data_IF_769119709571
#
_entry.id   IF_769119709571
#
_cell.length_a   1.000
_cell.length_b   1.000
_cell.length_c   1.000
_cell.angle_alpha   90.00
_cell.angle_beta   90.00
_cell.angle_gamma   90.00
#
_symmetry.space_group_name_H-M   'P 1'
#
loop_
_entity.id
_entity.type
_entity.pdbx_description
1 polymer ?
#
# COMPACT_ATOMS: atom_id res chain seq x y z
N UNK A 1 4.45 27.28 -4.92
CA UNK A 1 3.52 26.19 -5.94
C UNK A 1 4.26 24.75 -5.68
N UNK A 2 3.49 23.96 -5.59
CA UNK A 2 3.99 22.47 -6.00
C UNK A 2 5.57 22.00 -6.06
N UNK A 3 6.09 21.02 -5.14
CA UNK A 3 7.42 20.31 -5.90
C UNK A 3 6.70 19.58 -6.64
N UNK A 4 6.53 19.41 -8.31
CA UNK A 4 6.61 18.58 -8.81
C UNK A 4 7.17 17.08 -8.78
N UNK A 5 7.41 16.21 -8.48
CA UNK A 5 8.23 15.37 -8.00
C UNK A 5 8.67 14.77 -9.78
N UNK A 6 9.53 15.82 -10.17
CA UNK A 6 10.65 15.76 -11.37
C UNK A 6 10.30 13.85 -11.98
N UNK A 7 9.25 13.41 -12.49
CA UNK A 7 9.13 12.05 -12.99
C UNK A 7 10.04 11.89 -13.75
N UNK A 8 10.70 10.65 -13.14
CA UNK A 8 12.09 9.86 -13.90
C UNK A 8 10.95 9.54 -14.95
N UNK A 9 12.27 9.79 -16.42
CA UNK A 9 11.32 9.22 -17.48
C UNK A 9 11.58 8.01 -17.22
N UNK A 10 10.99 6.96 -18.29
CA UNK A 10 10.87 5.51 -18.62
C UNK A 10 11.87 4.58 -18.80
N UNK A 11 13.04 5.64 -19.70
CA UNK A 11 14.26 5.15 -20.16
C UNK A 11 15.42 5.51 -18.85
N UNK A 12 15.47 6.23 -18.10
CA UNK A 12 16.33 6.58 -16.73
C UNK A 12 15.87 5.62 -16.13
N UNK A 13 14.49 5.18 -15.35
CA UNK A 13 14.07 4.49 -14.73
C UNK A 13 14.60 2.97 -15.14
N UNK A 14 14.36 2.88 -16.47
CA UNK A 14 15.10 1.51 -16.80
C UNK A 14 16.47 0.77 -16.80
N UNK A 15 17.67 2.44 -17.00
CA UNK A 15 18.83 1.94 -16.98
C UNK A 15 18.95 1.81 -15.50
N UNK A 16 18.44 2.50 -14.54
CA UNK A 16 18.77 2.60 -12.73
C UNK A 16 18.32 1.16 -12.17
N UNK A 17 17.18 0.56 -12.68
CA UNK A 17 16.65 -0.39 -12.22
C UNK A 17 17.66 -1.86 -12.57
N UNK A 18 18.69 -1.55 -13.23
CA UNK A 18 19.64 -2.52 -13.59
C UNK A 18 20.84 -2.93 -13.05
N UNK A 19 21.37 -1.21 -12.01
CA UNK A 19 22.16 -1.85 -10.86
C UNK A 19 21.48 -2.36 -9.40
N UNK A 20 20.61 -2.30 -9.50
CA UNK A 20 19.77 -2.60 -8.32
C UNK A 20 19.74 -4.21 -7.83
N UNK A 21 19.69 -4.64 -6.13
CA UNK A 21 19.33 -5.97 -6.09
C UNK A 21 18.03 -6.35 -6.16
N UNK A 22 17.90 -7.71 -6.33
CA UNK A 22 16.44 -7.85 -6.31
C UNK A 22 15.14 -7.58 -5.21
N UNK A 23 15.59 -7.62 -4.10
CA UNK A 23 15.32 -7.19 -3.08
C UNK A 23 14.27 -5.57 -3.23
N UNK A 24 15.53 -4.55 -3.53
CA UNK A 24 15.35 -3.53 -4.05
C UNK A 24 14.04 -3.20 -5.07
N UNK A 25 14.22 -4.03 -6.15
CA UNK A 25 13.14 -4.18 -7.69
C UNK A 25 11.73 -4.58 -6.09
N UNK A 26 11.74 -5.41 -5.97
CA UNK A 26 10.47 -6.30 -5.26
C UNK A 26 9.79 -4.87 -4.54
N UNK A 27 10.38 -4.60 -3.42
CA UNK A 27 10.35 -3.20 -2.39
C UNK A 27 9.35 -2.58 -3.81
N UNK A 28 10.26 -1.49 -4.67
CA UNK A 28 9.23 -0.73 -5.84
C UNK A 28 8.48 -1.40 -6.01
N UNK A 29 8.39 -2.57 -6.85
CA UNK A 29 6.65 -2.87 -7.02
C UNK A 29 6.07 -3.11 -5.79
N UNK A 30 6.02 -3.12 -4.85
CA UNK A 30 4.90 -2.93 -3.56
C UNK A 30 4.63 -1.84 -3.39
N UNK A 31 5.67 -0.15 -3.39
CA UNK A 31 5.91 1.16 -3.33
C UNK A 31 4.40 1.41 -4.46
N UNK A 32 5.08 1.17 -5.57
CA UNK A 32 3.99 1.21 -7.15
C UNK A 32 3.12 1.12 -6.69
N UNK A 33 2.36 -0.25 -6.28
CA UNK A 33 1.04 -1.08 -6.50
C UNK A 33 0.37 -0.20 -4.70
N UNK A 34 1.00 -0.07 -3.95
CA UNK A 34 0.66 0.83 -2.86
C UNK A 34 -0.15 2.28 -3.17
N UNK A 35 0.67 2.62 -4.16
CA UNK A 35 0.77 4.08 -4.56
C UNK A 35 -0.69 3.76 -5.57
N UNK A 36 -0.72 2.73 -6.55
CA UNK A 36 -1.58 3.05 -7.17
C UNK A 36 -3.11 2.53 -6.74
N UNK A 37 -2.73 1.56 -6.22
CA UNK A 37 -3.90 1.51 -4.95
C UNK A 37 -4.76 2.73 -4.42
N UNK A 38 -3.89 3.63 -3.31
CA UNK A 38 -4.63 4.80 -2.94
C UNK A 38 -4.88 5.70 -4.30
N UNK A 39 -4.31 6.38 -5.24
CA UNK A 39 -4.82 6.64 -6.25
C UNK A 39 -6.17 6.13 -7.01
N UNK A 40 -6.39 5.30 -7.08
CA UNK A 40 -7.58 4.32 -7.18
C UNK A 40 -8.53 4.53 -6.17
N UNK A 41 -8.45 4.48 -5.38
CA UNK A 41 -9.10 4.72 -4.17
C UNK A 41 -9.73 6.22 -4.19
N UNK A 42 -8.70 7.15 -3.94
CA UNK A 42 -8.51 8.49 -4.17
C UNK A 42 -9.98 9.21 -5.33
N UNK A 43 -9.49 8.28 -6.50
CA UNK A 43 -10.27 8.81 -7.93
C UNK A 43 -11.73 8.13 -7.59
N UNK A 44 -11.74 7.26 -6.78
CA UNK A 44 -13.48 6.34 -6.51
C UNK A 44 -14.30 8.05 -5.90
N UNK A 45 -13.37 8.06 -4.29
CA UNK A 45 -14.06 9.17 -3.63
C UNK A 45 -14.19 10.47 -4.76
N UNK A 46 -13.26 11.19 -4.91
CA UNK A 46 -13.80 12.21 -5.78
C UNK A 46 -15.05 11.79 -6.85
N UNK A 47 -14.72 10.57 -7.55
CA UNK A 47 -15.94 10.89 -8.51
C UNK A 47 -17.14 10.43 -8.07
N UNK A 48 -17.13 9.96 -6.58
CA UNK A 48 -18.56 9.73 -5.53
C UNK A 48 -18.57 11.57 -5.33
N UNK A 49 -18.01 12.63 -5.03
CA UNK A 49 -18.13 13.40 -4.31
C UNK A 49 -18.78 14.33 -5.55
N UNK A 50 -18.08 14.44 -6.95
CA UNK A 50 -18.86 15.24 -8.28
C UNK A 50 -20.04 14.53 -8.44
N UNK A 51 -20.04 13.47 -8.13
CA UNK A 51 -21.54 12.88 -8.15
C UNK A 51 -23.00 13.37 -7.23
N UNK A 52 -22.15 13.51 -5.78
CA UNK A 52 -23.13 13.66 -5.10
C UNK A 52 -23.53 15.15 -3.97
N UNK A 53 -22.40 15.49 -4.25
CA UNK A 53 -22.00 16.95 -3.84
C UNK A 53 -21.20 18.05 -4.52
N UNK A 54 -21.54 17.93 -5.69
CA UNK A 54 -21.04 19.44 -6.37
C UNK A 54 -22.16 19.79 -6.90
N UNK A 55 -22.72 21.03 -6.80
CA UNK A 55 -23.78 21.97 -7.42
C UNK A 55 -23.14 23.03 -8.90
N UNK A 56 -21.96 23.59 -8.71
CA UNK A 56 -20.97 24.19 -9.29
C UNK A 56 -20.87 23.20 -10.53
N UNK A 57 -20.85 23.64 -12.18
CA UNK A 57 -20.00 23.00 -13.18
C UNK A 57 -18.50 23.42 -13.25
N UNK A 58 -17.81 24.38 -12.53
CA UNK A 58 -17.01 25.15 -12.57
C UNK A 58 -16.13 24.08 -11.68
N UNK A 59 -16.71 23.50 -10.34
CA UNK A 59 -16.16 22.77 -9.34
C UNK A 59 -15.81 21.68 -9.72
N UNK A 60 -17.33 20.55 -10.68
CA UNK A 60 -17.18 19.61 -11.11
C UNK A 60 -16.05 19.38 -11.93
N UNK A 61 -15.82 20.47 -12.96
CA UNK A 61 -14.69 20.22 -13.78
C UNK A 61 -13.36 20.46 -13.27
N UNK A 62 -13.19 21.04 -12.22
CA UNK A 62 -11.38 21.44 -11.83
C UNK A 62 -11.59 19.55 -11.23
N UNK A 63 -12.49 19.10 -10.08
CA UNK A 63 -12.30 17.37 -9.67
C UNK A 63 -12.32 16.94 -10.90
N UNK A 64 -12.35 16.77 -12.15
CA UNK A 64 -12.42 15.90 -12.78
C UNK A 64 -11.06 16.17 -13.81
N UNK A 65 -10.63 17.27 -13.74
CA UNK A 65 -9.67 17.69 -14.20
C UNK A 65 -8.14 16.73 -13.19
N UNK A 66 -8.26 16.77 -11.90
CA UNK A 66 -7.59 16.21 -10.95
C UNK A 66 -7.46 14.84 -11.13
N UNK A 67 -8.84 14.74 -11.24
CA UNK A 67 -9.19 13.19 -11.43
C UNK A 67 -8.24 12.47 -12.85
N UNK A 68 -8.32 13.41 -14.20
CA UNK A 68 -7.17 12.93 -15.15
C UNK A 68 -6.35 13.11 -15.00
N UNK A 69 -5.38 13.80 -14.20
CA UNK A 69 -4.04 13.75 -13.62
C UNK A 69 -3.87 13.09 -12.98
N UNK A 70 -4.54 12.14 -12.10
CA UNK A 70 -4.14 11.24 -11.17
C UNK A 70 -4.38 10.01 -12.00
N UNK A 71 -5.16 9.86 -13.22
CA UNK A 71 -4.92 8.90 -14.07
C UNK A 71 -3.80 8.62 -15.02
N UNK A 72 -3.30 9.48 -15.74
CA UNK A 72 -1.74 9.66 -15.82
C UNK A 72 -0.84 9.45 -15.09
N UNK A 73 -0.88 9.96 -13.73
CA UNK A 73 -0.02 9.26 -13.04
C UNK A 73 -0.01 7.76 -12.81
N UNK A 74 -1.11 7.51 -12.60
CA UNK A 74 -1.37 5.88 -12.55
C UNK A 74 -1.07 5.27 -13.66
N UNK A 75 -1.09 5.42 -14.75
CA UNK A 75 -0.24 5.18 -16.53
C UNK A 75 1.06 4.87 -15.99
N UNK A 76 1.76 5.88 -15.79
CA UNK A 76 3.15 5.93 -15.64
C UNK A 76 3.73 5.39 -14.76
N UNK A 77 2.92 5.16 -13.72
CA UNK A 77 3.37 4.04 -12.78
C UNK A 77 3.48 2.78 -13.23
N UNK A 78 2.17 2.12 -13.63
CA UNK A 78 1.91 1.03 -14.51
C UNK A 78 3.25 0.55 -15.56
N UNK A 79 3.58 1.86 -15.86
CA UNK A 79 4.62 1.73 -17.00
C UNK A 79 6.04 1.11 -16.31
N UNK A 80 6.16 1.77 -14.88
CA UNK A 80 7.51 1.61 -14.43
C UNK A 80 7.23 0.36 -13.76
N UNK A 81 6.33 -0.51 -13.33
CA UNK A 81 5.77 -1.41 -12.38
C UNK A 81 6.18 -2.56 -14.20
N UNK A 82 5.76 -2.23 -15.05
CA UNK A 82 6.19 -3.37 -16.36
C UNK A 82 8.18 -3.49 -16.83
N UNK A 83 8.35 -2.11 -16.81
CA UNK A 83 9.65 -2.44 -16.42
C UNK A 83 10.31 -3.12 -15.44
N UNK A 84 10.20 -3.15 -14.33
CA UNK A 84 10.55 -4.05 -12.82
C UNK A 84 9.98 -4.98 -13.19
N UNK A 85 9.22 -5.58 -13.66
CA UNK A 85 8.82 -6.93 -14.36
C UNK A 85 10.15 -7.55 -15.29
N UNK A 86 9.82 -6.58 -16.75
CA UNK A 86 11.24 -6.95 -17.77
C UNK A 86 12.07 -7.82 -16.73
N UNK A 87 12.98 -6.84 -16.10
CA UNK A 87 14.27 -6.51 -15.34
C UNK A 87 14.12 -8.22 -14.12
N UNK A 88 13.48 -8.56 -13.71
CA UNK A 88 13.17 -9.52 -12.92
C UNK A 88 13.22 -10.40 -13.67
N UNK A 89 12.69 -10.92 -14.91
CA UNK A 89 12.48 -11.77 -15.73
C UNK A 89 13.92 -12.23 -16.37
N UNK A 90 14.38 -11.10 -16.57
CA UNK A 90 15.57 -10.45 -17.55
C UNK A 90 16.79 -11.66 -16.14
N UNK A 91 16.79 -11.25 -15.36
CA UNK A 91 17.57 -12.12 -14.15
C UNK A 91 17.47 -13.38 -14.05
N UNK A 92 16.45 -14.39 -14.76
CA UNK A 92 15.83 -15.70 -14.69
C UNK A 92 15.07 -15.51 -13.13
N UNK A 93 14.68 -14.43 -13.22
CA UNK A 93 13.50 -14.25 -11.12
C UNK A 93 11.93 -14.73 -12.12
N UNK A 94 11.23 -15.45 -11.08
CA UNK A 94 9.43 -15.64 -11.39
C UNK A 94 9.23 -14.16 -10.84
N UNK A 95 8.06 -13.84 -11.46
CA UNK A 95 7.22 -12.55 -11.13
C UNK A 95 6.80 -12.72 -10.21
N UNK A 96 6.46 -11.74 -8.96
CA UNK A 96 6.39 -12.12 -7.63
C UNK A 96 4.88 -12.12 -7.80
N UNK A 97 3.71 -11.51 -8.15
CA UNK A 97 1.92 -11.78 -8.68
C UNK A 97 1.72 -13.03 -8.83
N UNK A 98 2.63 -14.08 -9.80
CA UNK A 98 2.59 -15.11 -10.08
C UNK A 98 3.11 -16.44 -9.37
N UNK A 99 4.27 -15.75 -8.44
CA UNK A 99 4.52 -16.73 -7.36
C UNK A 99 3.05 -16.87 -6.28
N UNK A 100 2.63 -15.45 -5.77
CA UNK A 100 1.55 -15.47 -5.07
C UNK A 100 0.65 -15.78 -5.33
N UNK A 101 0.16 -16.45 -6.42
CA UNK A 101 -1.05 -16.97 -6.98
C UNK A 101 -0.82 -18.56 -6.63
N UNK A 102 0.60 -19.01 -7.34
CA UNK A 102 0.78 -20.37 -7.07
C UNK A 102 1.07 -21.20 -5.87
N UNK A 103 1.62 -20.07 -4.79
CA UNK A 103 1.18 -20.36 -3.36
C UNK A 103 -0.11 -20.44 -2.82
N UNK A 104 -0.74 -19.43 -3.21
CA UNK A 104 -2.31 -19.47 -2.73
C UNK A 104 -3.23 -20.49 -3.05
N UNK A 105 -2.86 -21.06 -4.19
CA UNK A 105 -3.45 -22.54 -4.96
C UNK A 105 -3.12 -24.13 -4.01
N UNK A 106 -1.86 -23.85 -4.14
CA UNK A 106 -0.78 -25.28 -3.21
C UNK A 106 -1.35 -25.54 -1.29
N UNK A 107 -1.90 -23.87 -0.65
CA UNK A 107 -3.04 -24.38 0.54
C UNK A 107 -4.10 -25.01 0.79
N UNK A 108 -4.59 -25.19 -0.46
CA UNK A 108 -5.69 -26.27 -0.77
C UNK A 108 -6.21 -27.06 -0.26
N UNK A 109 -5.08 -28.00 0.38
CA UNK A 109 -5.45 -29.60 0.58
C UNK A 109 -4.94 -29.40 1.88
N UNK A 110 -5.12 -29.14 3.38
CA UNK A 110 -4.82 -30.47 4.09
C UNK A 110 -5.59 -29.70 5.83
N UNK A 111 -7.02 -30.84 5.55
CA UNK A 111 -7.71 -30.79 6.76
C UNK A 111 -7.36 -31.81 7.79
N UNK A 112 -7.10 -31.43 9.02
CA UNK A 112 -7.70 -32.08 10.07
C UNK A 112 -7.54 -30.72 11.85
N UNK A 113 -8.61 -31.21 11.95
CA UNK A 113 -8.85 -30.05 13.10
C UNK A 113 -8.03 -30.43 14.52
N UNK A 114 -8.22 -29.62 15.39
CA UNK A 114 -8.36 -29.53 16.76
C UNK A 114 -8.33 -28.28 17.37
N UNK A 115 -9.72 -27.96 17.85
CA UNK A 115 -9.65 -26.64 18.86
C UNK A 115 -8.78 -27.10 20.34
N UNK A 116 -8.44 -26.51 20.64
CA UNK A 116 -8.06 -26.09 22.28
C UNK A 116 -7.64 -24.42 22.45
N UNK A 117 -8.09 -24.06 23.43
CA UNK A 117 -7.50 -23.25 23.98
C UNK A 117 -6.21 -23.35 24.95
N UNK A 118 -5.26 -22.07 24.87
CA UNK A 118 -4.22 -21.72 26.52
C UNK A 118 -4.27 -20.82 26.34
N UNK A 119 -4.99 -20.57 27.41
CA UNK A 119 -5.29 -19.92 28.51
C UNK A 119 -4.13 -20.78 29.76
N UNK A 120 -3.02 -19.76 30.15
CA UNK A 120 -2.21 -20.05 31.47
C UNK A 120 -1.79 -18.90 31.97
N UNK A 121 -2.49 -18.00 32.60
CA UNK A 121 -1.24 -17.07 33.39
C UNK A 121 -0.67 -17.94 35.03
N UNK A 122 0.23 -17.60 35.73
CA UNK A 122 0.29 -17.55 36.82
C UNK A 122 2.20 -17.82 36.39
N UNK A 123 3.28 -17.61 37.35
CA UNK A 123 3.43 -17.12 38.99
C UNK A 123 3.81 -15.80 39.69
N UNK A 124 3.64 -15.34 40.37
CA UNK A 124 4.86 -14.54 41.47
C UNK A 124 5.90 -13.04 41.20
N UNK A 125 4.78 -12.34 42.04
CA UNK A 125 5.57 -11.02 42.28
C UNK A 125 6.71 -11.26 43.78
N UNK A 126 7.18 -10.40 44.37
CA UNK A 126 6.43 -9.03 45.26
C UNK A 126 7.84 -8.22 45.52
N UNK A 127 6.71 -6.60 46.26
CA UNK A 127 7.62 -5.71 47.18
C UNK A 127 8.22 -4.52 46.24
N UNK A 128 7.55 -3.53 46.07
CA UNK A 128 7.79 -2.73 47.34
C UNK A 128 6.61 -1.02 47.72
N UNK A 129 6.57 -1.15 48.99
CA UNK A 129 5.27 0.27 48.76
C UNK A 129 6.11 1.61 49.44
N UNK A 130 5.09 2.34 48.89
CA UNK A 130 4.72 3.85 49.47
C UNK A 130 3.58 4.70 48.63
N UNK A 131 2.54 4.57 48.96
CA UNK A 131 1.68 5.63 49.37
C UNK A 131 2.09 7.07 48.89
N UNK A 132 0.91 7.53 48.55
CA UNK A 132 0.20 8.58 49.10
C UNK A 132 -0.89 9.25 47.85
N UNK A 133 -2.40 9.14 48.25
CA UNK A 133 -3.33 10.25 48.05
C UNK A 133 -3.52 10.85 46.17
N UNK A 134 -4.46 11.29 46.05
CA UNK A 134 -5.84 11.39 46.49
C UNK A 134 -6.75 12.10 45.40
N UNK A 135 -7.86 11.82 44.96
CA UNK A 135 -9.30 12.41 44.49
C UNK A 135 -8.94 13.32 43.03
N UNK A 136 -9.84 13.04 42.11
CA UNK A 136 -10.76 13.38 41.83
C UNK A 136 -11.53 14.82 40.92
N UNK A 137 -11.95 14.38 39.78
CA UNK A 137 -12.10 15.79 38.85
C UNK A 137 -12.75 15.85 37.82
N UNK A 138 -13.64 15.01 37.41
CA UNK A 138 -14.97 15.45 36.58
C UNK A 138 -14.74 16.22 35.04
N UNK A 139 -15.42 15.89 34.03
CA UNK A 139 -15.66 16.33 32.92
C UNK A 139 -16.26 17.39 32.81
N UNK A 140 -15.93 18.62 32.28
CA UNK A 140 -16.89 19.56 31.67
C UNK A 140 -16.23 19.92 30.09
#
# INVERSE_FOLDING_TARGET
>A
MAIEPLSISPTAFAEAITELPLSALYNKVFELRNSIAHLHRSNSELRLFVLESTDSEQDKKELEDYITENEGVIVSMNERVALLRIEVERRGQEWIEEKVKVDADADGESGTGNGHENVNGDTTAPGDTTQDAQEDGVYL
#
